data_IF_304964071067
#
_entry.id   IF_304964071067
#
_cell.length_a   1.000
_cell.length_b   1.000
_cell.length_c   1.000
_cell.angle_alpha   90.00
_cell.angle_beta   90.00
_cell.angle_gamma   90.00
#
_symmetry.space_group_name_H-M   'P 1'
#
loop_
_entity.id
_entity.type
_entity.pdbx_description
1 polymer ?
#
# COMPACT_ATOMS: atom_id res chain seq x y z
N UNK A 1 -21.93 76.56 69.05
CA UNK A 1 -21.33 77.18 68.43
C UNK A 1 -20.48 76.51 67.23
N UNK A 2 -21.04 76.16 66.02
CA UNK A 2 -20.89 75.40 64.54
C UNK A 2 -19.97 75.94 63.78
N UNK A 3 -18.15 75.51 63.98
CA UNK A 3 -17.51 76.21 63.49
C UNK A 3 -17.45 75.69 61.70
N UNK A 4 -17.85 77.01 61.30
CA UNK A 4 -18.98 76.77 59.60
C UNK A 4 -16.89 77.13 59.25
N UNK A 5 -16.42 76.08 58.00
CA UNK A 5 -15.30 76.16 57.58
C UNK A 5 -15.28 77.36 56.41
N UNK A 6 -14.39 78.05 56.67
CA UNK A 6 -14.06 79.10 55.80
C UNK A 6 -14.16 78.91 54.40
N UNK A 7 -14.74 79.84 52.93
CA UNK A 7 -14.61 79.54 51.67
C UNK A 7 -13.68 79.11 51.20
N UNK A 8 -12.21 79.32 51.58
CA UNK A 8 -10.79 78.57 50.86
C UNK A 8 -10.98 77.13 51.66
N UNK A 9 -10.97 76.86 52.44
CA UNK A 9 -10.88 75.28 53.25
C UNK A 9 -12.06 74.92 52.62
N UNK A 10 -13.45 75.12 52.36
CA UNK A 10 -14.42 74.57 51.43
C UNK A 10 -13.89 74.12 49.98
N UNK A 11 -13.11 75.19 49.64
CA UNK A 11 -12.64 75.34 48.04
C UNK A 11 -11.62 74.56 48.10
N UNK A 12 -10.49 74.29 48.95
CA UNK A 12 -9.82 72.97 49.09
C UNK A 12 -10.21 71.56 49.21
N UNK A 13 -11.08 71.48 50.09
CA UNK A 13 -11.80 70.16 50.22
C UNK A 13 -12.23 69.50 48.89
N UNK A 14 -12.60 70.70 48.50
CA UNK A 14 -13.97 70.58 46.86
C UNK A 14 -12.86 70.05 46.03
N UNK A 15 -11.35 70.47 45.85
CA UNK A 15 -10.69 70.38 44.95
C UNK A 15 -10.01 68.82 45.53
N UNK A 16 -9.44 68.47 46.75
CA UNK A 16 -9.43 67.45 47.01
C UNK A 16 -10.34 66.02 46.79
N UNK A 17 -11.17 66.34 46.71
CA UNK A 17 -12.34 65.15 46.69
C UNK A 17 -12.64 65.12 45.63
N UNK A 18 -12.69 66.19 44.29
CA UNK A 18 -12.45 66.18 42.59
C UNK A 18 -11.17 65.43 42.48
N UNK A 19 -10.31 65.55 43.32
CA UNK A 19 -8.85 65.13 42.55
C UNK A 19 -8.84 63.22 43.03
N UNK A 20 -9.31 63.17 44.16
CA UNK A 20 -9.71 61.67 44.75
C UNK A 20 -10.62 60.98 43.57
N UNK A 21 -11.38 62.04 43.56
CA UNK A 21 -12.63 61.04 42.47
C UNK A 21 -12.19 61.10 40.93
N UNK A 22 -11.28 61.70 40.99
CA UNK A 22 -10.94 61.77 39.45
C UNK A 22 -9.82 60.34 39.07
N UNK A 23 -8.58 59.98 40.68
CA UNK A 23 -8.42 59.12 40.46
C UNK A 23 -8.79 58.14 40.73
N UNK A 24 -9.88 57.76 41.73
CA UNK A 24 -10.94 56.51 41.99
C UNK A 24 -11.36 56.25 40.44
N UNK A 25 -12.28 56.89 39.58
CA UNK A 25 -12.23 56.90 37.98
C UNK A 25 -11.39 56.51 37.20
N UNK A 26 -10.05 56.57 37.54
CA UNK A 26 -9.14 56.68 36.78
C UNK A 26 -8.56 55.05 36.66
N UNK A 27 -8.53 54.65 38.63
CA UNK A 27 -8.20 52.85 38.74
C UNK A 27 -8.99 52.17 38.48
N UNK A 28 -10.25 52.86 38.17
CA UNK A 28 -12.01 51.56 38.34
C UNK A 28 -11.88 51.48 36.68
N UNK A 29 -11.70 52.36 35.96
CA UNK A 29 -11.40 52.14 34.15
C UNK A 29 -10.17 51.16 33.93
N UNK A 30 -8.59 51.69 34.53
CA UNK A 30 -7.56 50.93 34.18
C UNK A 30 -8.23 48.92 34.93
N UNK A 31 -8.27 48.97 36.18
CA UNK A 31 -8.91 47.65 36.47
C UNK A 31 -10.29 47.11 35.03
N UNK A 32 -11.16 47.29 34.63
CA UNK A 32 -12.27 47.25 33.85
C UNK A 32 -11.35 46.94 32.68
N UNK A 33 -10.40 47.87 32.06
CA UNK A 33 -9.82 47.73 30.81
C UNK A 33 -8.68 46.03 30.75
N UNK A 34 -8.29 46.01 32.37
CA UNK A 34 -7.42 44.70 32.65
C UNK A 34 -8.30 43.70 32.52
N UNK A 35 -9.24 43.15 33.04
CA UNK A 35 -10.26 42.50 32.95
C UNK A 35 -10.81 42.05 31.52
N UNK A 36 -11.37 43.02 30.78
CA UNK A 36 -11.12 42.81 29.66
C UNK A 36 -10.58 42.42 28.61
N UNK A 37 -9.08 42.93 28.60
CA UNK A 37 -7.92 41.96 28.48
C UNK A 37 -7.43 41.29 28.62
N UNK A 38 -7.94 40.39 29.73
CA UNK A 38 -7.12 39.31 30.34
C UNK A 38 -8.75 38.20 30.33
N UNK A 39 -10.12 38.53 29.85
CA UNK A 39 -11.17 38.12 29.27
C UNK A 39 -11.11 37.53 27.69
N UNK A 40 -10.62 38.56 26.72
CA UNK A 40 -9.96 38.31 25.83
C UNK A 40 -9.01 37.50 25.33
N UNK A 41 -7.96 37.81 26.08
CA UNK A 41 -6.95 36.35 25.70
C UNK A 41 -7.43 35.43 26.51
N UNK A 42 -8.11 35.56 27.93
CA UNK A 42 -8.56 33.66 27.94
C UNK A 42 -9.44 33.29 26.74
N UNK A 43 -9.85 33.76 26.05
CA UNK A 43 -11.16 33.22 24.73
C UNK A 43 -10.59 33.11 24.01
N UNK A 44 -9.26 34.02 23.48
CA UNK A 44 -7.93 33.45 22.11
C UNK A 44 -7.71 32.41 22.65
N UNK A 45 -7.05 31.96 24.53
CA UNK A 45 -6.44 30.49 24.39
C UNK A 45 -7.57 29.37 24.37
N UNK A 46 -8.24 29.50 24.66
CA UNK A 46 -9.74 28.79 24.45
C UNK A 46 -9.59 28.32 23.12
N UNK A 47 -10.00 28.99 22.14
CA UNK A 47 -10.14 29.02 20.82
C UNK A 47 -9.22 27.83 20.04
N UNK A 48 -7.56 28.97 20.47
CA UNK A 48 -6.72 27.92 19.96
C UNK A 48 -6.56 26.82 20.87
N UNK A 49 -6.47 26.56 21.98
CA UNK A 49 -6.47 24.90 22.53
C UNK A 49 -8.26 24.11 21.91
N UNK A 50 -8.95 24.28 21.58
CA UNK A 50 -10.34 23.73 20.35
C UNK A 50 -9.98 23.93 19.12
N UNK A 51 -9.34 24.34 18.61
CA UNK A 51 -8.51 24.18 17.23
C UNK A 51 -7.15 22.97 17.36
N UNK A 52 -6.92 23.03 18.09
CA UNK A 52 -5.68 21.90 18.48
C UNK A 52 -5.81 21.00 18.76
N UNK A 53 -7.16 20.52 19.31
CA UNK A 53 -7.89 19.25 19.86
C UNK A 53 -8.92 18.90 18.67
N UNK A 54 -9.55 19.82 17.61
CA UNK A 54 -9.81 19.35 16.65
C UNK A 54 -8.82 19.01 15.17
N UNK A 55 -7.90 19.85 15.54
CA UNK A 55 -6.46 19.37 14.22
C UNK A 55 -6.18 17.50 14.84
N UNK A 56 -5.71 17.55 16.02
CA UNK A 56 -5.60 16.24 16.48
C UNK A 56 -6.66 15.36 16.44
N UNK A 57 -7.52 15.42 16.78
CA UNK A 57 -8.70 14.41 16.29
C UNK A 57 -8.49 14.17 14.64
N UNK A 58 -8.68 15.28 13.65
CA UNK A 58 -8.44 15.02 12.29
C UNK A 58 -7.26 13.75 12.41
N UNK A 59 -6.13 14.59 12.35
CA UNK A 59 -5.16 13.31 12.22
C UNK A 59 -5.16 12.05 12.75
N UNK A 60 -5.82 11.78 14.37
CA UNK A 60 -5.71 10.62 14.08
C UNK A 60 -6.88 9.52 13.63
N UNK A 61 -8.10 10.60 12.84
CA UNK A 61 -8.77 9.45 12.44
C UNK A 61 -7.95 9.53 10.72
N UNK A 62 -7.38 10.43 10.37
CA UNK A 62 -6.72 10.32 9.01
C UNK A 62 -5.78 9.16 8.95
N UNK A 63 -5.03 8.84 10.35
CA UNK A 63 -3.85 7.77 10.99
C UNK A 63 -4.35 6.14 10.76
N UNK A 64 -5.85 6.55 11.63
CA UNK A 64 -6.93 5.35 11.82
C UNK A 64 -7.25 4.39 10.38
N UNK A 65 -7.95 5.54 9.70
CA UNK A 65 -8.18 5.39 7.92
C UNK A 65 -6.99 4.59 7.47
N UNK A 66 -5.77 5.34 7.40
CA UNK A 66 -4.47 4.52 7.05
C UNK A 66 -4.26 3.38 6.73
N UNK A 67 -4.33 3.09 8.64
CA UNK A 67 -4.13 1.92 8.93
C UNK A 67 -5.09 0.94 8.26
N UNK A 68 -6.02 1.47 8.27
CA UNK A 68 -7.38 0.57 8.33
C UNK A 68 -7.28 -0.09 6.72
N UNK A 69 -6.81 0.68 5.85
CA UNK A 69 -6.77 0.82 4.16
C UNK A 69 -5.58 0.11 4.12
N UNK A 70 -4.41 0.27 4.86
CA UNK A 70 -3.01 -0.48 4.45
C UNK A 70 -3.51 -2.19 4.88
N UNK A 71 -4.45 -2.29 5.92
CA UNK A 71 -4.44 -3.42 6.02
C UNK A 71 -5.59 -4.52 5.04
N UNK A 72 -6.41 -3.68 4.73
CA UNK A 72 -7.37 -4.14 3.61
C UNK A 72 -6.78 -4.75 2.11
N UNK A 73 -5.44 -3.77 1.84
CA UNK A 73 -5.12 -3.80 0.72
C UNK A 73 -3.86 -4.72 0.49
N UNK A 74 -3.53 -5.26 1.92
CA UNK A 74 -2.43 -5.95 2.44
C UNK A 74 -3.12 -7.46 2.17
N UNK A 75 -4.25 -7.63 2.78
CA UNK A 75 -5.16 -8.42 2.91
C UNK A 75 -5.37 -8.89 1.36
N UNK A 76 -5.76 -8.14 0.47
CA UNK A 76 -5.88 -8.00 -1.18
C UNK A 76 -4.78 -9.02 -1.85
N UNK A 77 -3.70 -8.23 -1.45
CA UNK A 77 -2.10 -8.72 -1.89
C UNK A 77 -1.94 -10.43 -1.20
N UNK A 78 -2.59 -10.54 -0.10
CA UNK A 78 -2.02 -11.85 0.70
C UNK A 78 -2.63 -12.69 -0.65
N UNK A 79 -3.85 -12.76 -1.17
CA UNK A 79 -4.91 -13.54 -1.15
C UNK A 79 -4.11 -13.33 -2.65
N UNK A 80 -4.08 -12.43 -3.34
CA UNK A 80 -3.57 -12.82 -4.80
C UNK A 80 -1.86 -13.39 -4.91
N UNK A 81 -1.34 -13.38 -4.16
CA UNK A 81 0.15 -13.73 -4.23
C UNK A 81 -0.27 -15.21 -3.78
N UNK A 82 -0.95 -15.66 -2.81
CA UNK A 82 -1.52 -16.71 -2.89
C UNK A 82 -1.78 -17.60 -3.63
N UNK A 83 -2.72 -17.38 -4.36
CA UNK A 83 -3.55 -17.73 -5.49
C UNK A 83 -1.87 -17.18 -6.87
N UNK A 84 -1.50 -16.93 -7.05
CA UNK A 84 -0.19 -16.49 -8.22
C UNK A 84 0.65 -17.89 -7.84
N UNK A 85 0.94 -18.07 -6.00
CA UNK A 85 1.63 -19.80 -5.60
C UNK A 85 1.26 -20.28 -5.73
N UNK A 86 -0.23 -20.67 -5.81
CA UNK A 86 -0.94 -22.14 -6.50
C UNK A 86 -0.64 -22.21 -8.02
N UNK A 87 -1.17 -21.43 -8.81
CA UNK A 87 -0.97 -21.16 -10.22
C UNK A 87 0.29 -21.25 -10.90
N UNK A 88 1.47 -21.09 -9.80
CA UNK A 88 2.71 -20.92 -10.53
C UNK A 88 3.46 -22.95 -10.04
N UNK A 89 2.60 -23.50 -8.77
CA UNK A 89 2.86 -25.03 -8.28
C UNK A 89 2.14 -25.48 -9.42
N UNK A 90 0.81 -25.27 -9.56
CA UNK A 90 0.14 -26.09 -10.76
C UNK A 90 1.33 -26.36 -12.27
N UNK A 91 1.76 -25.11 -12.99
CA UNK A 91 2.43 -24.83 -13.89
C UNK A 91 3.56 -25.97 -13.85
N UNK A 92 4.14 -25.40 -12.82
CA UNK A 92 5.76 -26.52 -12.48
C UNK A 92 5.32 -28.39 -12.45
N UNK A 93 3.76 -28.53 -11.74
CA UNK A 93 3.58 -29.39 -11.88
C UNK A 93 3.27 -30.83 -13.38
N UNK A 94 3.01 -29.86 -13.93
CA UNK A 94 2.06 -29.69 -15.83
C UNK A 94 3.75 -29.71 -16.41
N UNK A 95 4.70 -29.17 -16.50
CA UNK A 95 5.60 -29.14 -17.24
C UNK A 95 6.82 -29.96 -16.17
N UNK A 96 6.66 -30.33 -15.32
CA UNK A 96 7.14 -31.70 -15.12
C UNK A 96 6.90 -32.85 -15.88
N UNK A 97 5.32 -32.65 -15.81
CA UNK A 97 4.99 -34.07 -16.18
C UNK A 97 5.12 -34.17 -18.27
N UNK A 98 5.21 -33.15 -18.63
CA UNK A 98 5.39 -32.88 -19.73
C UNK A 98 6.60 -33.14 -19.91
N UNK A 99 7.77 -33.01 -19.50
CA UNK A 99 9.20 -32.81 -19.78
C UNK A 99 9.51 -34.33 -19.57
N UNK A 100 8.59 -35.47 -18.69
CA UNK A 100 8.35 -36.40 -18.62
C UNK A 100 8.08 -37.50 -19.67
N UNK A 101 6.77 -37.20 -19.52
CA UNK A 101 6.12 -37.78 -21.51
C UNK A 101 7.13 -37.43 -22.48
N UNK A 102 7.83 -36.56 -22.55
CA UNK A 102 8.72 -36.22 -23.51
C UNK A 102 9.93 -36.96 -23.57
N UNK A 103 10.42 -37.20 -22.43
CA UNK A 103 11.66 -38.52 -22.31
C UNK A 103 10.94 -39.58 -22.51
N UNK A 104 10.18 -39.85 -21.71
CA UNK A 104 9.37 -41.41 -22.49
C UNK A 104 9.16 -41.69 -23.74
N UNK A 105 9.16 -40.80 -24.43
CA UNK A 105 8.53 -40.74 -25.87
C UNK A 105 9.56 -41.11 -26.93
N UNK A 106 10.32 -40.48 -26.22
CA UNK A 106 12.21 -40.47 -26.85
C UNK A 106 12.78 -41.51 -26.21
N UNK A 107 13.23 -42.01 -25.27
CA UNK A 107 13.10 -43.88 -24.94
C UNK A 107 12.45 -44.22 -25.81
N UNK A 108 11.00 -44.38 -25.90
CA UNK A 108 10.39 -45.78 -26.64
C UNK A 108 10.73 -45.51 -28.20
N UNK A 109 10.96 -44.35 -28.65
CA UNK A 109 11.44 -43.94 -30.26
C UNK A 109 12.94 -44.75 -30.16
N UNK A 110 14.00 -44.52 -29.32
CA UNK A 110 14.90 -45.46 -29.14
C UNK A 110 14.89 -46.55 -29.36
N UNK A 111 13.51 -47.48 -28.75
CA UNK A 111 13.60 -48.76 -28.75
C UNK A 111 13.04 -49.40 -30.31
N UNK A 112 12.34 -48.55 -31.21
CA UNK A 112 11.61 -48.58 -32.06
C UNK A 112 12.86 -48.24 -33.01
N UNK A 113 13.43 -47.74 -32.90
CA UNK A 113 15.37 -46.90 -33.99
C UNK A 113 15.85 -48.67 -33.81
N UNK A 114 16.01 -49.10 -32.60
CA UNK A 114 17.10 -50.12 -32.63
C UNK A 114 16.65 -51.57 -33.25
N UNK A 115 15.17 -51.37 -32.87
CA UNK A 115 14.15 -52.86 -33.17
C UNK A 115 14.56 -52.87 -35.26
N UNK A 116 14.53 -51.71 -35.48
CA UNK A 116 14.50 -51.57 -37.31
C UNK A 116 16.25 -51.70 -37.42
N UNK A 117 17.25 -51.13 -36.74
CA UNK A 117 18.55 -51.34 -37.35
C UNK A 117 19.16 -52.53 -37.35
N UNK A 118 18.61 -53.59 -36.32
CA UNK A 118 17.98 -55.19 -35.86
C UNK A 118 17.49 -55.73 -36.86
N UNK A 119 17.56 -55.23 -38.23
CA UNK A 119 16.49 -55.89 -38.64
C UNK A 119 14.96 -56.88 -38.46
N UNK A 120 14.79 -56.73 -36.89
CA UNK A 120 13.75 -57.96 -36.12
C UNK A 120 12.38 -56.94 -36.06
N UNK A 121 12.10 -57.05 -37.17
CA UNK A 121 10.34 -56.98 -37.78
C UNK A 121 9.42 -57.41 -36.51
N UNK A 122 9.53 -58.73 -35.55
CA UNK A 122 8.76 -58.81 -34.16
C UNK A 122 8.85 -57.80 -33.16
N UNK A 123 9.83 -57.66 -33.15
CA UNK A 123 10.09 -56.73 -31.76
C UNK A 123 9.81 -55.22 -32.48
N UNK A 124 10.29 -55.13 -33.98
CA UNK A 124 9.72 -53.13 -34.41
C UNK A 124 7.97 -52.93 -33.73
N UNK A 125 7.05 -54.63 -34.41
CA UNK A 125 5.89 -54.33 -34.28
C UNK A 125 5.63 -54.09 -32.54
N UNK A 126 6.27 -54.80 -32.13
CA UNK A 126 6.15 -55.03 -30.29
C UNK A 126 6.72 -53.35 -29.95
N UNK A 127 7.44 -52.86 -30.41
CA UNK A 127 7.88 -51.11 -29.96
C UNK A 127 6.79 -50.01 -30.37
N UNK A 128 6.47 -50.31 -31.84
CA UNK A 128 5.59 -49.70 -32.28
C UNK A 128 3.98 -49.22 -31.46
N UNK A 129 3.72 -50.82 -31.15
CA UNK A 129 2.40 -51.28 -30.23
C UNK A 129 2.46 -50.11 -29.10
N UNK A 130 3.51 -50.41 -28.33
CA UNK A 130 4.01 -49.52 -27.39
C UNK A 130 4.02 -47.90 -26.93
N UNK A 131 3.75 -47.31 -28.35
CA UNK A 131 4.00 -46.06 -28.14
C UNK A 131 2.92 -45.48 -27.59
N UNK A 132 2.91 -44.60 -26.82
CA UNK A 132 1.85 -43.59 -26.48
C UNK A 132 0.75 -43.04 -27.16
N UNK A 133 -0.45 -43.09 -26.74
CA UNK A 133 -1.43 -42.88 -28.07
C UNK A 133 -1.02 -41.30 -28.65
N UNK A 134 -0.46 -40.40 -27.71
CA UNK A 134 -0.34 -38.89 -28.02
C UNK A 134 0.89 -38.87 -28.67
N UNK A 135 1.91 -39.90 -29.13
CA UNK A 135 2.79 -39.64 -29.92
C UNK A 135 2.67 -40.91 -31.34
N UNK A 136 2.08 -41.45 -31.08
CA UNK A 136 1.47 -42.38 -32.97
C UNK A 136 1.61 -41.98 -33.47
N UNK A 137 0.18 -40.67 -33.55
CA UNK A 137 0.26 -39.69 -34.61
C UNK A 137 1.40 -38.83 -35.28
N UNK A 138 2.44 -38.58 -34.60
CA UNK A 138 3.40 -37.70 -34.87
C UNK A 138 4.60 -38.96 -35.38
N UNK A 139 4.51 -39.88 -35.03
CA UNK A 139 5.53 -40.89 -35.17
C UNK A 139 4.85 -41.33 -36.64
N UNK A 140 3.70 -41.91 -36.66
CA UNK A 140 3.05 -42.33 -38.32
C UNK A 140 3.16 -40.96 -39.05
N UNK A 141 3.34 -39.67 -39.20
CA UNK A 141 3.06 -38.88 -39.77
C UNK A 141 4.70 -38.35 -40.38
N UNK A 142 5.73 -38.69 -39.34
CA UNK A 142 6.99 -38.69 -39.79
C UNK A 142 7.73 -39.00 -40.32
N UNK A 143 7.14 -40.90 -40.11
CA UNK A 143 7.33 -42.25 -41.20
C UNK A 143 6.83 -41.90 -42.15
N UNK A 144 5.91 -41.55 -42.78
CA UNK A 144 5.09 -40.95 -44.25
C UNK A 144 5.96 -39.99 -44.60
N UNK A 145 7.00 -39.35 -44.48
CA UNK A 145 7.95 -38.57 -44.75
C UNK A 145 9.26 -39.26 -45.53
N UNK A 146 9.49 -40.62 -45.34
CA UNK A 146 10.07 -41.10 -45.49
C UNK A 146 11.40 -40.89 -44.80
N UNK A 147 11.83 -40.26 -43.93
CA UNK A 147 13.01 -39.87 -42.76
C UNK A 147 14.29 -40.51 -43.26
N UNK A 148 14.42 -42.08 -43.36
CA UNK A 148 15.50 -42.36 -44.17
C UNK A 148 16.15 -41.96 -45.76
N UNK A 149 15.65 -41.54 -46.37
CA UNK A 149 15.51 -41.46 -47.94
C UNK A 149 15.19 -40.10 -48.35
N UNK A 150 14.19 -39.00 -47.34
CA UNK A 150 14.64 -37.40 -47.18
C UNK A 150 15.03 -36.76 -46.71
N UNK A 151 16.20 -36.28 -46.62
CA UNK A 151 16.76 -35.56 -45.99
C UNK A 151 15.94 -33.84 -45.32
N UNK A 152 14.80 -33.75 -45.88
CA UNK A 152 14.41 -32.48 -45.58
C UNK A 152 13.46 -33.10 -44.54
N UNK A 153 13.07 -34.41 -44.00
CA UNK A 153 12.12 -34.99 -43.11
C UNK A 153 12.81 -34.39 -41.35
N UNK A 154 12.02 -33.97 -40.95
CA UNK A 154 12.70 -33.58 -38.97
C UNK A 154 13.40 -34.28 -38.82
N UNK A 155 13.82 -34.43 -37.52
CA UNK A 155 14.99 -35.16 -37.24
C UNK A 155 14.31 -36.50 -36.13
N UNK A 156 13.33 -36.05 -35.67
CA UNK A 156 12.55 -36.81 -34.94
C UNK A 156 11.07 -36.71 -34.22
N UNK A 157 10.00 -37.96 -34.38
CA UNK A 157 8.51 -37.68 -34.46
C UNK A 157 8.14 -36.43 -33.28
N UNK A 158 8.76 -36.20 -32.45
CA UNK A 158 8.73 -34.88 -30.97
C UNK A 158 8.93 -33.38 -32.34
N UNK A 159 9.74 -33.12 -33.57
CA UNK A 159 9.40 -32.03 -34.02
C UNK A 159 8.34 -32.04 -34.97
N UNK A 160 7.56 -32.68 -34.87
CA UNK A 160 5.89 -32.99 -35.74
C UNK A 160 5.06 -32.19 -35.25
N UNK A 161 4.27 -31.55 -36.05
CA UNK A 161 2.78 -30.33 -35.21
C UNK A 161 2.03 -31.42 -34.93
N UNK A 162 2.00 -32.67 -35.64
CA UNK A 162 1.29 -33.94 -34.47
C UNK A 162 1.84 -33.68 -33.11
N UNK A 163 2.53 -34.07 -33.09
CA UNK A 163 2.81 -33.87 -31.95
C UNK A 163 2.78 -32.55 -30.48
N UNK A 164 1.37 -33.46 -29.83
CA UNK A 164 0.96 -32.54 -28.41
C UNK A 164 1.18 -33.18 -27.11
N UNK A 165 2.05 -32.17 -26.42
CA UNK A 165 1.47 -32.61 -25.01
C UNK A 165 0.63 -31.60 -24.33
N UNK A 166 -0.56 -32.45 -23.87
CA UNK A 166 -1.44 -31.06 -23.23
C UNK A 166 -0.94 -30.95 -22.17
N UNK A 167 -0.25 -31.31 -21.09
CA UNK A 167 0.39 -30.71 -19.92
C UNK A 167 1.23 -29.73 -20.32
N UNK A 168 1.63 -29.46 -21.53
CA UNK A 168 2.76 -27.87 -21.61
C UNK A 168 1.82 -27.34 -22.32
N UNK A 169 0.71 -27.18 -22.80
CA UNK A 169 -0.56 -25.98 -22.99
C UNK A 169 -1.14 -25.86 -21.51
N UNK A 170 -1.06 -26.47 -20.68
CA UNK A 170 -1.65 -26.55 -19.11
C UNK A 170 -0.41 -25.62 -18.54
N UNK A 171 0.42 -25.90 -19.06
CA UNK A 171 1.11 -25.28 -17.68
C UNK A 171 1.71 -23.92 -17.93
N UNK A 172 1.23 -23.48 -19.45
CA UNK A 172 1.52 -22.67 -19.94
C UNK A 172 0.40 -21.20 -19.56
N UNK A 173 -0.92 -22.09 -19.60
CA UNK A 173 -2.26 -21.18 -19.13
C UNK A 173 -1.85 -20.97 -17.41
N UNK A 174 -1.91 -21.82 -17.11
CA UNK A 174 -1.22 -22.14 -15.18
C UNK A 174 -0.61 -20.83 -14.87
N UNK A 175 0.81 -21.19 -15.73
CA UNK A 175 2.00 -19.78 -15.76
C UNK A 175 1.18 -18.03 -15.77
N UNK A 176 0.63 -18.08 -17.10
CA UNK A 176 -0.11 -17.00 -17.24
C UNK A 176 -1.14 -16.21 -16.14
N UNK A 177 -2.20 -17.31 -15.42
CA UNK A 177 -2.61 -16.86 -14.26
C UNK A 177 -1.89 -16.42 -13.49
N UNK A 178 -0.49 -17.18 -13.08
CA UNK A 178 -0.03 -16.80 -12.17
C UNK A 178 0.67 -15.65 -12.07
N UNK A 179 0.70 -15.46 -13.32
CA UNK A 179 1.78 -13.52 -13.28
C UNK A 179 0.60 -12.92 -13.31
N UNK A 180 -0.51 -13.05 -13.44
CA UNK A 180 -1.58 -11.82 -13.53
C UNK A 180 -1.68 -12.00 -12.05
N UNK A 181 -2.12 -12.99 -11.52
CA UNK A 181 -2.38 -13.04 -10.32
C UNK A 181 -0.95 -11.91 -9.17
N UNK A 182 0.12 -12.41 -9.63
CA UNK A 182 1.48 -11.98 -9.12
C UNK A 182 1.45 -10.22 -9.66
N UNK A 183 1.37 -10.02 -10.48
CA UNK A 183 0.97 -8.36 -10.80
C UNK A 183 0.24 -7.48 -10.23
N UNK A 184 -1.57 -8.74 -10.00
CA UNK A 184 -2.38 -8.08 -8.76
C UNK A 184 -2.18 -7.51 -7.62
N UNK A 185 -1.53 -8.78 -6.81
CA UNK A 185 -0.81 -8.68 -5.50
C UNK A 185 0.57 -8.09 -5.29
N UNK A 186 1.00 -7.21 -6.23
CA UNK A 186 2.39 -6.58 -6.19
C UNK A 186 1.68 -5.13 -6.14
N UNK A 187 1.05 -4.84 -7.21
CA UNK A 187 -0.28 -3.52 -7.31
C UNK A 187 -0.68 -3.61 -5.69
N UNK A 188 -1.57 -4.50 -5.39
CA UNK A 188 -1.91 -4.60 -3.88
C UNK A 188 -1.10 -3.89 -2.47
N UNK A 189 0.28 -4.42 -2.71
CA UNK A 189 1.22 -4.59 -1.63
C UNK A 189 1.66 -3.21 -1.98
N UNK A 190 1.48 -2.56 -3.27
CA UNK A 190 1.99 -1.15 -3.42
C UNK A 190 1.56 -0.11 -2.68
N UNK A 191 0.01 -0.51 -3.12
CA UNK A 191 -1.08 0.64 -2.24
C UNK A 191 -0.94 0.53 -0.82
N UNK A 192 -1.34 -0.64 -0.09
CA UNK A 192 -0.71 -1.47 0.76
C UNK A 192 0.69 0.16 1.63
N UNK A 193 1.68 0.16 1.17
CA UNK A 193 2.96 0.42 1.74
C UNK A 193 2.61 2.08 1.88
N UNK A 194 1.71 2.75 0.77
CA UNK A 194 1.66 3.94 0.55
C UNK A 194 0.58 4.49 1.76
N UNK A 195 -0.28 3.51 2.05
CA UNK A 195 -1.04 3.48 3.17
C UNK A 195 -0.28 3.41 4.27
N UNK A 196 0.59 2.62 4.76
CA UNK A 196 1.86 2.47 5.93
C UNK A 196 2.13 3.54 6.30
N UNK A 197 3.20 3.84 4.86
CA UNK A 197 3.50 5.37 4.86
C UNK A 197 3.29 6.45 5.77
N UNK A 198 1.41 6.89 5.20
CA UNK A 198 1.20 7.81 5.86
C UNK A 198 0.57 7.84 7.05
N UNK A 199 0.67 6.27 7.43
CA UNK A 199 0.19 6.20 8.85
C UNK A 199 1.29 6.55 9.95
N UNK A 200 2.52 6.15 9.42
CA UNK A 200 3.88 6.49 9.97
C UNK A 200 4.10 8.18 9.97
N UNK A 201 3.60 9.04 8.95
CA UNK A 201 4.02 10.16 8.79
C UNK A 201 2.59 11.26 9.80
N UNK A 202 1.66 10.75 9.97
CA UNK A 202 0.78 11.03 10.65
C UNK A 202 0.72 11.01 12.08
N UNK A 203 1.08 9.92 12.65
CA UNK A 203 1.69 9.70 13.85
C UNK A 203 2.90 10.53 14.39
N UNK A 204 3.88 10.67 13.47
CA UNK A 204 4.81 12.11 13.76
C UNK A 204 3.86 13.26 13.47
N UNK A 205 3.06 13.50 12.82
CA UNK A 205 2.73 14.45 13.22
C UNK A 205 1.66 15.10 14.34
N UNK A 206 1.29 13.95 14.74
CA UNK A 206 0.52 13.73 16.26
C UNK A 206 1.70 13.71 17.75
N UNK A 207 2.89 13.53 17.26
CA UNK A 207 4.05 13.38 18.25
C UNK A 207 4.13 15.30 18.20
N UNK A 208 4.86 15.85 17.24
CA UNK A 208 5.49 17.03 16.64
C UNK A 208 4.27 17.73 17.55
N UNK A 209 3.04 17.93 17.24
CA UNK A 209 1.80 18.72 17.60
C UNK A 209 1.70 18.12 19.54
N UNK A 210 1.75 17.62 19.86
CA UNK A 210 1.87 16.80 21.04
C UNK A 210 2.88 17.81 22.11
N UNK A 211 4.07 17.21 21.91
CA UNK A 211 5.15 17.79 22.29
C UNK A 211 5.20 19.22 21.86
N UNK A 212 5.28 19.92 20.88
CA UNK A 212 4.66 21.24 21.42
C UNK A 212 4.31 21.97 21.77
N UNK A 213 3.06 21.52 22.19
CA UNK A 213 2.06 22.40 23.40
C UNK A 213 3.00 22.55 24.28
N UNK A 214 3.99 21.35 25.22
CA UNK A 214 4.77 21.64 26.44
C UNK A 214 6.05 21.99 26.72
N UNK A 215 6.26 23.11 25.15
CA UNK A 215 7.63 23.53 25.18
C UNK A 215 7.58 24.96 25.79
N UNK A 216 8.35 25.55 26.91
CA UNK A 216 8.19 26.91 27.30
C UNK A 216 8.93 27.49 26.30
N UNK A 217 9.89 27.74 25.16
CA UNK A 217 10.53 28.42 24.24
C UNK A 217 9.61 28.56 23.06
N UNK A 218 8.45 29.85 22.65
CA UNK A 218 7.79 29.95 21.84
C UNK A 218 8.59 29.60 20.39
N UNK A 219 10.04 30.32 19.93
CA UNK A 219 10.51 29.43 18.73
C UNK A 219 10.61 27.86 18.10
N UNK A 220 10.68 27.38 19.42
CA UNK A 220 10.57 25.89 19.21
C UNK A 220 9.67 25.47 19.09
N UNK A 221 8.27 26.13 19.79
CA UNK A 221 6.90 25.63 19.30
C UNK A 221 6.71 26.22 17.93
N UNK A 222 6.38 27.07 17.26
CA UNK A 222 6.68 27.65 16.14
C UNK A 222 7.56 26.30 15.20
N UNK A 223 8.32 26.34 15.26
CA UNK A 223 9.45 25.05 14.50
C UNK A 223 8.87 23.87 14.89
N UNK A 224 8.17 23.05 15.70
CA UNK A 224 7.71 21.98 15.37
C UNK A 224 6.54 22.46 14.72
N UNK A 225 5.88 23.44 15.15
CA UNK A 225 4.39 23.10 14.37
C UNK A 225 4.04 23.43 12.74
N UNK A 226 5.22 24.35 12.80
CA UNK A 226 5.68 24.45 11.25
C UNK A 226 6.25 23.20 10.55
N UNK A 227 6.85 22.37 11.12
CA UNK A 227 7.17 21.30 10.48
C UNK A 227 6.19 19.97 10.65
N UNK A 228 4.91 20.06 11.22
CA UNK A 228 3.78 19.05 11.28
C UNK A 228 3.13 19.52 10.33
N UNK A 229 3.11 20.63 10.07
CA UNK A 229 1.70 21.08 9.04
C UNK A 229 2.20 21.32 8.15
N UNK A 230 4.01 21.08 7.31
CA UNK A 230 3.84 20.69 6.10
C UNK A 230 3.79 19.12 6.09
N UNK A 231 4.15 18.31 7.16
CA UNK A 231 4.20 16.91 6.90
C UNK A 231 2.32 16.65 6.93
N UNK A 232 1.94 17.39 7.24
CA UNK A 232 0.09 16.81 7.61
C UNK A 232 -0.37 17.39 6.00
N UNK A 233 0.27 18.47 5.62
CA UNK A 233 -0.27 19.26 3.75
C UNK A 233 -0.25 18.33 2.91
N UNK A 234 1.42 17.57 3.10
CA UNK A 234 2.00 16.20 1.97
C UNK A 234 1.31 15.30 2.59
N UNK A 235 0.66 15.05 3.57
CA UNK A 235 -0.11 13.47 3.90
C UNK A 235 -1.34 13.61 3.14
N UNK A 236 -2.36 15.02 3.59
CA UNK A 236 -3.52 15.12 2.84
C UNK A 236 -3.25 15.35 1.14
N UNK A 237 -2.17 15.06 0.96
CA UNK A 237 -2.51 15.58 -0.59
C UNK A 237 -2.20 14.10 -1.18
N UNK A 238 -1.22 13.13 -0.30
CA UNK A 238 -1.13 11.84 -0.77
C UNK A 238 -2.49 10.97 -0.76
N UNK A 239 -2.96 11.37 0.85
CA UNK A 239 -4.27 10.73 0.97
C UNK A 239 -5.03 10.42 -0.15
N UNK A 240 -5.35 11.57 -0.90
CA UNK A 240 -6.40 12.08 -1.28
C UNK A 240 -6.54 11.56 -3.01
N UNK A 241 -4.97 10.70 -3.21
CA UNK A 241 -4.28 10.38 -4.12
C UNK A 241 -4.55 9.18 -4.09
N UNK A 242 -5.04 8.78 -3.52
CA UNK A 242 -4.81 6.59 -3.08
C UNK A 242 -6.07 6.70 -3.61
N UNK A 243 -5.94 4.88 -3.85
CA UNK A 243 -7.41 4.20 -4.24
C UNK A 243 -8.06 3.94 -2.91
N UNK A 244 -9.53 4.13 -2.39
CA UNK A 244 -10.17 4.00 -1.54
C UNK A 244 -9.93 2.27 -0.95
N UNK A 245 -10.07 1.44 0.27
CA UNK A 245 -10.09 0.67 0.30
C UNK A 245 -10.90 -0.88 -0.39
N UNK A 246 -10.27 -1.71 -0.82
CA UNK A 246 -11.21 -2.40 -1.20
C UNK A 246 -12.53 -3.36 -0.57
N UNK A 247 -13.60 -3.44 -0.97
CA UNK A 247 -14.48 -4.11 -0.34
C UNK A 247 -14.61 -5.12 1.29
#
# INVERSE_FOLDING_TARGET
MPEGLSPSEVGEQIAEHREHAEHAAHAAHVEHAAHAAHAEHAARDRAISIVEAALLSIVALMAAWSGYSAAKWGSESSLALAQASGARSDASADQIQATQIRTLDSVSFNAVEGAYVAHNTQLFNLTVRRLRAGYKPAFDAWLALHPLKNPNAPPDPSYMPQYRIPQEAAAQVANAQANAEFTKGESASGTADKYVRLTVILAAVLFLVGIGSRFPVRSARYGLIGIAAILLAVSVVQLLGLPGPPA
#
